data_IF_408777591021
#
_entry.id   IF_408777591021
#
_cell.length_a   1.000
_cell.length_b   1.000
_cell.length_c   1.000
_cell.angle_alpha   90.00
_cell.angle_beta   90.00
_cell.angle_gamma   90.00
#
_symmetry.space_group_name_H-M   'P 1'
#
loop_
_entity.id
_entity.type
_entity.pdbx_description
1 polymer ?
#
# COMPACT_ATOMS: atom_id res chain seq x y z
N UNK A 1 1.17 -31.92 -10.86
CA UNK A 1 1.96 -31.54 -9.58
C UNK A 1 3.44 -32.44 -10.04
N UNK A 2 4.18 -31.49 -10.47
CA UNK A 2 5.62 -32.26 -10.93
C UNK A 2 6.69 -32.48 -9.50
N UNK A 3 6.94 -33.56 -9.54
CA UNK A 3 7.74 -34.02 -8.53
C UNK A 3 9.24 -33.86 -8.46
N UNK A 4 10.21 -33.04 -8.12
CA UNK A 4 11.00 -32.79 -8.20
C UNK A 4 11.75 -33.75 -7.89
N UNK A 5 12.87 -35.18 -7.51
CA UNK A 5 13.47 -35.67 -6.94
C UNK A 5 14.72 -35.41 -7.01
N UNK A 6 15.01 -34.55 -5.22
CA UNK A 6 16.06 -34.24 -4.69
C UNK A 6 16.93 -35.33 -4.23
N UNK A 7 18.02 -35.91 -5.36
CA UNK A 7 19.52 -36.49 -4.68
C UNK A 7 20.07 -36.41 -3.20
N UNK A 8 19.94 -36.67 -2.19
CA UNK A 8 20.20 -36.86 -1.01
C UNK A 8 21.37 -37.80 -0.61
N UNK A 9 22.80 -37.69 -0.75
CA UNK A 9 23.68 -38.18 -0.65
C UNK A 9 23.74 -38.58 1.18
N UNK A 10 23.43 -37.19 2.06
CA UNK A 10 23.79 -37.90 3.24
C UNK A 10 22.26 -36.94 3.89
N UNK A 11 21.73 -37.74 4.85
CA UNK A 11 20.57 -37.15 5.65
C UNK A 11 20.85 -35.69 6.62
N UNK A 12 22.36 -35.49 6.85
CA UNK A 12 22.26 -33.60 7.05
C UNK A 12 22.33 -32.83 6.21
N UNK A 13 22.38 -33.04 5.33
CA UNK A 13 22.46 -32.33 4.01
C UNK A 13 20.59 -31.75 3.57
N UNK A 14 20.00 -32.13 3.56
CA UNK A 14 18.34 -31.91 3.57
C UNK A 14 17.49 -30.88 4.89
N UNK A 15 18.41 -31.38 6.33
CA UNK A 15 18.46 -30.16 7.42
C UNK A 15 19.30 -28.74 7.36
N UNK A 16 20.40 -29.15 6.97
CA UNK A 16 21.30 -28.02 6.78
C UNK A 16 20.46 -27.02 5.45
N UNK A 17 20.15 -26.97 4.84
CA UNK A 17 18.94 -26.65 3.86
C UNK A 17 17.91 -26.35 4.34
N UNK A 18 17.18 -27.37 4.93
CA UNK A 18 16.04 -26.70 5.23
C UNK A 18 16.24 -25.51 6.72
N UNK A 19 17.22 -25.76 7.02
CA UNK A 19 17.83 -24.72 8.45
C UNK A 19 17.98 -23.13 7.23
N UNK A 20 18.59 -23.80 6.52
CA UNK A 20 19.25 -22.16 5.55
C UNK A 20 17.98 -21.36 4.71
N UNK A 21 16.91 -22.08 4.95
CA UNK A 21 15.62 -21.66 3.96
C UNK A 21 14.64 -20.80 5.18
N UNK A 22 15.29 -21.00 6.75
CA UNK A 22 14.57 -20.78 7.95
C UNK A 22 15.27 -19.43 7.61
N UNK A 23 16.98 -19.92 8.33
CA UNK A 23 17.14 -18.26 8.26
C UNK A 23 17.46 -17.11 7.52
N UNK A 24 17.50 -17.48 6.07
CA UNK A 24 16.96 -16.50 4.84
C UNK A 24 15.84 -15.95 5.19
N UNK A 25 14.86 -16.78 5.23
CA UNK A 25 13.94 -15.89 5.70
C UNK A 25 14.08 -14.87 7.22
N UNK A 26 14.48 -15.32 8.18
CA UNK A 26 14.74 -14.23 9.07
C UNK A 26 16.16 -13.63 9.13
N UNK A 27 16.87 -13.71 8.49
CA UNK A 27 18.08 -13.02 8.07
C UNK A 27 17.53 -11.60 7.46
N UNK A 28 16.38 -11.87 6.37
CA UNK A 28 16.20 -10.67 5.12
C UNK A 28 14.89 -9.54 6.63
N UNK A 29 14.16 -10.17 7.21
CA UNK A 29 13.28 -9.75 8.08
C UNK A 29 14.39 -8.68 9.47
N UNK A 30 14.85 -9.18 9.77
CA UNK A 30 16.32 -8.07 10.66
C UNK A 30 16.91 -7.11 9.42
N UNK A 31 17.57 -7.46 8.52
CA UNK A 31 18.63 -6.33 8.12
C UNK A 31 17.33 -5.07 7.94
N UNK A 32 16.52 -4.91 7.56
CA UNK A 32 15.61 -4.14 6.89
C UNK A 32 15.13 -3.01 8.46
N UNK A 33 15.17 -3.21 9.54
CA UNK A 33 14.89 -3.15 10.78
C UNK A 33 15.89 -2.29 11.19
N UNK A 34 16.87 -2.15 10.74
CA UNK A 34 18.65 -1.22 10.75
C UNK A 34 18.47 0.09 10.11
N UNK A 35 18.29 0.35 9.40
CA UNK A 35 18.36 1.41 8.65
C UNK A 35 17.35 2.47 9.12
N UNK A 36 18.13 3.39 10.33
CA UNK A 36 17.53 4.13 10.57
C UNK A 36 17.78 5.90 10.46
N UNK A 37 17.14 6.54 9.81
CA UNK A 37 17.29 7.90 9.45
C UNK A 37 18.21 9.13 10.11
N UNK A 38 18.70 9.83 9.87
CA UNK A 38 19.65 10.92 9.97
C UNK A 38 19.49 12.11 10.17
N UNK A 39 19.14 12.38 11.68
CA UNK A 39 18.26 13.64 12.14
C UNK A 39 19.02 15.00 11.54
N UNK A 40 18.18 15.74 11.00
CA UNK A 40 17.86 17.09 10.43
C UNK A 40 17.02 17.82 11.73
N UNK A 41 17.89 18.56 12.65
CA UNK A 41 17.36 19.42 13.25
C UNK A 41 16.36 20.55 12.87
N UNK A 42 14.92 21.12 13.28
CA UNK A 42 13.93 21.90 12.99
C UNK A 42 13.56 22.56 14.32
N UNK A 43 14.26 23.85 14.30
CA UNK A 43 13.94 24.99 14.95
C UNK A 43 12.08 24.91 15.12
N UNK A 44 11.53 25.15 16.86
CA UNK A 44 10.38 25.04 17.24
C UNK A 44 10.31 26.98 17.36
N UNK A 45 9.01 27.76 16.59
CA UNK A 45 8.28 28.92 17.00
C UNK A 45 7.65 29.02 17.89
N UNK A 46 7.41 29.45 18.88
CA UNK A 46 6.70 29.54 19.69
C UNK A 46 5.18 30.39 19.45
N UNK A 47 3.86 30.14 19.14
CA UNK A 47 2.68 31.09 19.03
C UNK A 47 2.03 31.11 20.45
N UNK A 48 1.79 32.68 20.45
CA UNK A 48 1.52 33.29 21.85
C UNK A 48 -0.03 33.32 21.22
N UNK A 49 -0.96 33.08 22.63
CA UNK A 49 -2.25 32.81 22.33
C UNK A 49 -2.89 34.35 22.04
N UNK A 50 -4.12 34.62 21.94
CA UNK A 50 -5.03 35.93 21.77
C UNK A 50 -6.34 35.23 21.73
N UNK A 51 -6.88 35.44 23.05
CA UNK A 51 -8.12 35.51 23.32
C UNK A 51 -9.19 35.94 22.28
N UNK A 52 -10.58 36.40 22.03
CA UNK A 52 -10.81 36.93 21.05
C UNK A 52 -12.27 36.54 21.90
N UNK A 53 -13.15 37.65 22.50
CA UNK A 53 -14.49 37.52 23.01
C UNK A 53 -15.91 37.25 22.69
N UNK A 54 -16.59 36.49 22.44
CA UNK A 54 -17.96 36.39 22.18
C UNK A 54 -18.92 37.48 22.79
N UNK A 55 -19.78 37.77 21.85
CA UNK A 55 -20.62 38.49 21.74
C UNK A 55 -22.06 38.05 21.23
N UNK A 56 -23.14 37.90 21.70
CA UNK A 56 -24.28 37.36 21.01
C UNK A 56 -25.01 37.54 20.68
N UNK A 57 -25.46 37.80 19.35
CA UNK A 57 -27.04 38.27 18.82
C UNK A 57 -26.59 38.07 17.38
N UNK A 58 -27.47 37.39 16.74
CA UNK A 58 -28.23 37.11 15.39
C UNK A 58 -28.48 36.21 14.71
N UNK A 59 -29.59 35.01 15.24
CA UNK A 59 -30.16 34.07 14.18
C UNK A 59 -30.19 34.21 12.74
N UNK A 60 -29.59 33.86 11.73
CA UNK A 60 -29.49 34.21 10.40
C UNK A 60 -28.92 32.35 9.84
N UNK A 61 -29.87 31.67 9.35
CA UNK A 61 -29.90 30.23 8.99
C UNK A 61 -28.50 30.16 7.65
N UNK A 62 -27.08 30.93 7.44
CA UNK A 62 -26.58 30.88 6.41
C UNK A 62 -25.71 29.62 6.80
N UNK A 63 -26.10 28.71 5.72
CA UNK A 63 -24.98 27.73 5.67
C UNK A 63 -23.12 27.94 5.30
N UNK A 64 -22.96 28.23 6.50
CA UNK A 64 -21.12 28.79 6.55
C UNK A 64 -20.56 27.33 6.18
N UNK A 65 -20.16 28.00 4.93
CA UNK A 65 -18.86 26.59 4.39
C UNK A 65 -17.64 26.99 5.37
N UNK A 66 -17.39 26.05 6.28
CA UNK A 66 -16.07 26.58 7.09
C UNK A 66 -15.32 25.84 6.73
N UNK A 67 -14.25 26.41 6.02
CA UNK A 67 -13.16 25.99 5.35
C UNK A 67 -12.25 26.34 6.68
N UNK A 68 -12.44 25.29 7.75
CA UNK A 68 -11.15 25.29 8.67
C UNK A 68 -9.92 25.76 8.08
N UNK A 69 -9.61 26.89 8.79
CA UNK A 69 -7.88 27.40 8.68
C UNK A 69 -7.38 26.50 8.84
N UNK A 70 -6.30 25.47 8.56
CA UNK A 70 -5.38 24.58 9.00
C UNK A 70 -3.72 25.11 8.79
N UNK A 71 -3.92 26.10 9.81
CA UNK A 71 -2.41 26.64 9.57
C UNK A 71 -1.10 25.54 9.96
N UNK A 72 -0.70 24.67 9.08
CA UNK A 72 0.14 23.50 9.48
C UNK A 72 0.85 22.91 8.14
N UNK A 73 0.82 23.38 7.28
CA UNK A 73 1.86 22.38 5.90
C UNK A 73 1.37 21.47 5.48
N UNK A 74 0.62 20.75 5.72
CA UNK A 74 0.26 19.92 5.47
C UNK A 74 -0.91 19.57 4.29
N UNK A 75 -0.84 18.92 3.76
CA UNK A 75 -1.78 19.03 2.01
C UNK A 75 -3.55 18.68 2.55
N UNK A 76 -4.00 19.60 3.39
CA UNK A 76 -5.39 19.50 3.59
C UNK A 76 -6.13 19.36 2.61
N UNK A 77 -7.05 18.52 2.74
CA UNK A 77 -8.21 18.47 1.64
C UNK A 77 -9.40 19.45 1.95
N UNK A 78 -9.33 20.85 1.65
CA UNK A 78 -10.61 21.72 2.12
C UNK A 78 -12.07 21.51 1.58
N UNK A 79 -12.74 20.30 1.04
CA UNK A 79 -13.15 20.47 0.34
C UNK A 79 -13.67 18.60 0.71
N UNK A 80 -13.06 18.14 1.80
CA UNK A 80 -13.31 17.17 2.74
C UNK A 80 -13.63 15.89 1.16
N UNK A 81 -13.03 15.72 0.42
CA UNK A 81 -13.59 15.00 -0.60
C UNK A 81 -12.93 13.29 -0.78
N UNK A 82 -12.59 13.29 0.35
CA UNK A 82 -11.94 11.75 1.13
C UNK A 82 -13.13 10.73 1.06
N UNK A 83 -13.04 9.40 0.24
CA UNK A 83 -14.13 8.66 -0.13
C UNK A 83 -14.44 7.49 1.07
N UNK A 84 -13.89 8.31 2.09
CA UNK A 84 -14.08 7.69 3.46
C UNK A 84 -14.35 8.75 4.40
N UNK A 85 -15.10 8.47 6.01
CA UNK A 85 -15.86 9.75 6.68
C UNK A 85 -14.46 10.05 7.39
N UNK A 86 -14.46 11.43 7.39
CA UNK A 86 -13.27 12.03 8.47
C UNK A 86 -12.81 11.65 9.18
N UNK A 87 -11.64 11.00 9.15
CA UNK A 87 -10.68 10.91 10.35
C UNK A 87 -9.76 11.75 10.96
N UNK A 88 -9.06 12.14 11.95
CA UNK A 88 -8.16 12.66 12.44
C UNK A 88 -6.85 12.65 11.53
N UNK A 89 -6.57 11.66 11.23
CA UNK A 89 -4.96 10.96 10.80
C UNK A 89 -5.14 11.20 9.29
N UNK A 90 -6.46 11.51 8.53
CA UNK A 90 -6.63 10.89 7.23
C UNK A 90 -5.49 11.83 6.17
N UNK A 91 -5.83 13.37 6.41
CA UNK A 91 -5.09 14.44 5.76
C UNK A 91 -3.22 13.87 5.91
N UNK A 92 -2.59 13.60 7.48
CA UNK A 92 -1.36 13.22 7.09
C UNK A 92 -1.18 11.87 6.96
N UNK A 93 -1.96 10.96 7.12
CA UNK A 93 -1.31 9.70 6.25
C UNK A 93 -1.66 10.00 4.28
N UNK A 94 -2.36 10.25 4.23
CA UNK A 94 -2.52 11.27 2.59
C UNK A 94 -1.20 11.69 2.37
N UNK A 95 -0.85 12.73 3.00
CA UNK A 95 1.00 13.05 2.63
C UNK A 95 1.70 12.63 2.75
N UNK A 96 1.63 11.75 3.80
CA UNK A 96 3.04 10.72 3.92
C UNK A 96 2.92 9.61 2.36
N UNK A 97 1.34 9.39 2.16
CA UNK A 97 1.44 8.73 1.15
C UNK A 97 1.97 8.92 -0.33
N UNK A 98 1.81 10.37 -0.61
CA UNK A 98 2.02 11.07 -1.27
C UNK A 98 3.37 11.70 -2.02
N UNK A 99 4.18 12.00 -0.19
CA UNK A 99 5.32 12.17 -0.22
C UNK A 99 6.33 11.46 -0.12
N UNK A 100 6.22 10.12 0.26
CA UNK A 100 7.13 9.49 0.77
C UNK A 100 7.06 7.91 0.25
N UNK A 101 5.57 7.32 -0.21
CA UNK A 101 5.56 6.20 -0.79
C UNK A 101 4.95 6.15 -2.12
N UNK A 102 4.77 7.22 -2.50
CA UNK A 102 3.76 7.75 -4.37
C UNK A 102 5.42 7.87 -5.40
N UNK A 103 6.48 7.39 -4.71
CA UNK A 103 7.28 7.58 -5.65
C UNK A 103 7.73 7.12 -7.37
N UNK A 104 8.94 7.80 -7.70
CA UNK A 104 8.85 7.20 -9.18
C UNK A 104 9.33 5.61 -9.27
N UNK A 105 8.69 4.61 -9.91
CA UNK A 105 9.38 2.86 -9.78
C UNK A 105 9.00 3.02 -11.45
N UNK A 106 10.33 2.78 -11.77
CA UNK A 106 10.94 2.39 -13.19
C UNK A 106 9.86 1.53 -14.18
N UNK A 107 9.54 0.33 -13.50
CA UNK A 107 9.23 -0.48 -13.26
C UNK A 107 7.42 -0.28 -13.72
N UNK A 108 6.83 0.39 -12.76
CA UNK A 108 5.17 1.04 -13.10
C UNK A 108 5.46 2.58 -13.99
N UNK A 109 6.45 2.93 -14.01
CA UNK A 109 6.17 4.54 -15.17
C UNK A 109 6.43 4.25 -16.13
N UNK A 110 7.66 2.94 -16.60
CA UNK A 110 7.88 2.86 -17.88
C UNK A 110 8.25 4.16 -18.66
N UNK A 111 9.51 3.80 -19.62
CA UNK A 111 10.27 4.28 -20.25
C UNK A 111 9.34 5.78 -20.52
N UNK A 112 9.47 7.29 -20.48
CA UNK A 112 8.95 7.98 -21.08
C UNK A 112 7.96 9.09 -20.12
N UNK A 113 7.49 8.36 -18.89
CA UNK A 113 6.86 8.77 -17.94
C UNK A 113 7.33 9.07 -16.35
N UNK A 114 6.60 9.86 -15.70
CA UNK A 114 7.09 9.81 -14.00
C UNK A 114 5.68 9.99 -13.44
N UNK A 115 5.90 9.69 -12.60
CA UNK A 115 4.98 10.17 -10.85
C UNK A 115 3.62 9.53 -11.34
N UNK A 116 3.76 8.54 -12.32
CA UNK A 116 1.95 7.82 -12.54
C UNK A 116 1.57 7.23 -11.01
N UNK A 117 2.13 6.51 -9.70
CA UNK A 117 1.57 6.74 -9.02
C UNK A 117 0.83 7.67 -8.38
N UNK A 118 1.22 9.13 -8.66
CA UNK A 118 0.33 10.59 -8.08
C UNK A 118 -0.44 10.99 -8.98
N UNK A 119 -0.28 10.58 -10.25
CA UNK A 119 -1.33 11.41 -11.30
C UNK A 119 -1.98 10.38 -11.91
N UNK A 120 -2.04 9.27 -11.62
CA UNK A 120 -2.73 8.10 -12.24
C UNK A 120 -3.74 7.27 -11.36
N UNK A 121 -2.80 6.94 -10.32
CA UNK A 121 -3.02 5.47 -9.45
C UNK A 121 -4.01 6.35 -8.32
N UNK A 122 -3.10 7.48 -7.83
CA UNK A 122 -4.06 8.19 -6.54
C UNK A 122 -5.41 8.81 -7.16
N UNK A 123 -5.53 9.50 -8.42
CA UNK A 123 -7.04 9.68 -8.39
C UNK A 123 -7.86 8.40 -8.63
N UNK A 124 -7.66 6.76 -8.88
CA UNK A 124 -7.99 5.59 -8.68
C UNK A 124 -8.59 5.47 -7.29
N UNK A 125 -6.86 5.66 -6.24
CA UNK A 125 -7.41 5.93 -4.83
C UNK A 125 -8.42 6.47 -4.41
N UNK A 126 -9.03 7.75 -5.04
CA UNK A 126 -9.60 8.72 -4.28
C UNK A 126 -11.10 8.27 -4.70
N UNK A 127 -11.34 7.40 -5.83
CA UNK A 127 -12.63 7.20 -6.02
C UNK A 127 -13.31 6.19 -6.05
N UNK A 128 -12.90 5.44 -4.58
CA UNK A 128 -12.87 4.18 -3.83
C UNK A 128 -12.87 4.07 -2.32
N UNK A 129 -13.74 3.67 -1.60
CA UNK A 129 -13.87 3.29 -0.30
C UNK A 129 -12.60 2.25 -0.05
N UNK A 130 -12.66 0.90 -0.39
CA UNK A 130 -11.98 0.07 -0.10
C UNK A 130 -10.49 0.22 -0.70
N UNK A 131 -10.21 0.40 -1.29
CA UNK A 131 -8.79 1.01 -2.02
C UNK A 131 -8.28 2.19 -1.26
N UNK A 132 -8.74 3.10 -0.82
CA UNK A 132 -8.55 4.11 -0.12
C UNK A 132 -8.11 3.78 1.32
N UNK A 133 -8.95 2.80 2.14
CA UNK A 133 -8.70 2.14 2.77
C UNK A 133 -7.20 1.44 3.21
N UNK A 134 -6.85 0.71 2.49
CA UNK A 134 -5.93 -0.47 2.21
C UNK A 134 -4.87 0.71 2.31
N UNK A 135 -4.57 1.61 1.06
CA UNK A 135 -3.60 2.78 1.21
C UNK A 135 -3.16 3.81 2.40
N UNK A 136 -4.30 3.94 2.69
CA UNK A 136 -4.30 4.50 4.21
C UNK A 136 -3.45 3.90 5.28
N UNK A 137 -3.73 2.43 5.27
CA UNK A 137 -3.03 0.94 6.27
C UNK A 137 -1.76 1.18 5.81
N UNK A 138 -1.11 0.99 4.44
CA UNK A 138 -0.32 1.13 4.45
C UNK A 138 0.63 2.45 4.27
N UNK A 139 0.07 3.27 4.01
CA UNK A 139 0.77 4.83 4.68
C UNK A 139 1.03 4.83 6.56
N UNK A 140 -0.32 4.46 7.14
CA UNK A 140 0.04 4.28 8.23
C UNK A 140 1.14 3.04 9.24
N UNK A 141 1.19 1.97 8.40
CA UNK A 141 1.81 1.04 8.64
C UNK A 141 3.80 1.26 8.27
N UNK A 142 3.76 1.84 7.12
CA UNK A 142 5.18 2.50 6.93
C UNK A 142 5.96 3.91 7.72
N UNK A 143 4.57 4.82 8.18
CA UNK A 143 4.70 6.04 9.00
C UNK A 143 5.09 5.48 10.50
N UNK A 144 3.96 4.38 10.80
CA UNK A 144 5.02 3.68 12.05
C UNK A 144 6.12 3.03 12.05
N UNK A 145 6.63 2.72 11.15
CA UNK A 145 7.55 1.89 11.13
C UNK A 145 9.09 2.57 11.04
N UNK A 146 8.95 3.87 10.78
CA UNK A 146 9.82 5.14 10.56
C UNK A 146 10.01 5.75 11.69
N UNK A 147 8.88 5.65 12.92
CA UNK A 147 8.91 6.12 14.27
C UNK A 147 9.67 5.20 15.64
N UNK A 148 10.98 5.93 15.86
CA UNK A 148 11.34 5.67 17.15
C UNK A 148 10.52 5.53 18.43
N UNK A 149 9.68 6.64 18.45
CA UNK A 149 9.27 7.08 19.63
C UNK A 149 7.95 7.63 19.36
N UNK A 150 6.56 6.40 19.79
CA UNK A 150 5.34 6.59 18.97
C UNK A 150 4.33 7.39 19.97
N UNK A 151 5.62 8.78 19.97
CA UNK A 151 4.39 9.82 20.92
C UNK A 151 3.76 11.21 20.17
N UNK A 152 3.32 11.38 18.43
CA UNK A 152 2.71 11.95 17.83
C UNK A 152 1.68 11.90 17.33
N UNK A 153 1.49 10.27 17.28
CA UNK A 153 -0.15 10.36 16.25
C UNK A 153 -0.36 8.57 16.62
N UNK A 154 -1.26 8.61 17.40
CA UNK A 154 -2.11 7.07 17.97
C UNK A 154 -3.03 6.81 16.47
N UNK A 155 -2.30 6.28 15.66
CA UNK A 155 -2.82 5.43 14.71
C UNK A 155 -3.26 3.86 15.01
N UNK A 156 -4.40 3.45 15.29
CA UNK A 156 -5.01 2.40 15.74
C UNK A 156 -5.11 1.10 14.31
N UNK A 157 -3.53 0.73 13.82
CA UNK A 157 -3.51 -0.34 12.54
C UNK A 157 -4.57 -1.56 13.18
N UNK A 158 -4.62 -1.76 13.56
CA UNK A 158 -5.66 -2.87 13.68
C UNK A 158 -6.80 -2.70 12.82
N UNK A 159 -7.56 -1.62 13.45
CA UNK A 159 -8.95 -0.82 13.50
C UNK A 159 -8.45 -0.74 11.79
N UNK A 160 -7.40 0.20 11.19
CA UNK A 160 -7.29 0.64 9.78
C UNK A 160 -7.54 -0.81 8.86
N UNK A 161 -6.97 -2.17 9.91
CA UNK A 161 -6.70 -3.69 8.70
C UNK A 161 -8.12 -4.02 8.74
N UNK A 162 -9.17 -4.12 9.71
CA UNK A 162 -10.43 -4.61 9.56
C UNK A 162 -11.02 -3.58 8.87
N UNK A 163 -11.17 -2.48 8.97
CA UNK A 163 -12.10 -1.76 7.46
C UNK A 163 -11.79 -1.68 5.98
N UNK A 164 -10.53 -1.94 6.31
CA UNK A 164 -9.68 -2.05 4.76
C UNK A 164 -10.13 -3.58 4.23
N UNK A 165 -10.34 -4.57 5.28
CA UNK A 165 -10.79 -6.00 5.21
C UNK A 165 -12.13 -5.78 4.80
N UNK A 166 -13.29 -5.31 5.76
CA UNK A 166 -14.64 -5.20 5.51
C UNK A 166 -14.85 -4.86 4.56
N UNK A 167 -14.37 -3.48 3.97
CA UNK A 167 -15.16 -2.91 2.29
C UNK A 167 -14.15 -4.07 1.44
N UNK A 168 -13.55 -4.45 1.21
CA UNK A 168 -13.08 -5.46 0.33
C UNK A 168 -14.51 -6.40 -0.11
N UNK A 169 -14.26 -7.16 1.49
CA UNK A 169 -15.50 -8.51 1.61
C UNK A 169 -16.45 -7.67 1.37
N UNK A 170 -17.66 -6.39 1.45
CA UNK A 170 -18.63 -5.72 1.17
C UNK A 170 -18.47 -5.23 -0.27
N UNK A 171 -17.67 -5.59 -1.06
CA UNK A 171 -17.54 -5.31 -2.43
C UNK A 171 -17.48 -6.87 -3.12
N UNK A 172 -17.05 -7.63 -2.56
CA UNK A 172 -17.27 -9.57 -2.84
C UNK A 172 -17.99 -10.09 -2.38
N UNK A 173 -19.30 -9.72 -1.78
CA UNK A 173 -20.46 -10.38 -1.33
C UNK A 173 -21.19 -10.06 -2.50
N UNK A 174 -21.55 -11.43 -3.11
CA UNK A 174 -22.17 -11.92 -4.41
C UNK A 174 -21.77 -11.00 -6.24
N UNK A 175 -20.36 -10.72 -6.11
CA UNK A 175 -20.45 -9.94 -7.03
C UNK A 175 -20.54 -10.44 -8.74
N UNK A 176 -21.12 -9.45 -9.51
CA UNK A 176 -21.15 -9.77 -10.66
C UNK A 176 -20.06 -9.09 -11.45
N UNK A 177 -19.57 -10.14 -12.83
CA UNK A 177 -18.35 -9.26 -13.64
C UNK A 177 -18.09 -8.01 -13.87
N UNK A 178 -19.38 -7.42 -14.17
CA UNK A 178 -19.27 -6.04 -13.91
C UNK A 178 -19.63 -5.42 -12.60
N UNK A 179 -19.10 -5.87 -11.87
CA UNK A 179 -18.83 -5.07 -10.28
C UNK A 179 -17.20 -5.04 -9.79
N UNK A 180 -16.65 -5.97 -10.85
CA UNK A 180 -14.97 -6.20 -10.65
C UNK A 180 -14.48 -5.05 -11.20
N UNK A 181 -14.34 -3.71 -11.00
CA UNK A 181 -13.93 -2.67 -11.42
C UNK A 181 -12.10 -2.67 -11.02
N UNK A 182 -11.10 -1.66 -11.88
CA UNK A 182 -10.24 -1.38 -11.19
C UNK A 182 -9.31 -1.01 -10.18
N UNK A 183 -10.41 -0.60 -9.33
CA UNK A 183 -10.35 0.09 -7.94
C UNK A 183 -10.50 -1.45 -6.68
N UNK A 184 -11.54 -2.11 -7.71
CA UNK A 184 -11.38 -3.22 -6.12
C UNK A 184 -10.01 -3.98 -6.81
N UNK A 185 -10.28 -4.23 -7.97
CA UNK A 185 -8.79 -5.50 -8.26
C UNK A 185 -7.16 -4.19 -8.20
N UNK A 186 -7.30 -3.27 -7.95
CA UNK A 186 -6.05 -2.75 -7.10
C UNK A 186 -6.74 -2.67 -5.51
N UNK A 187 -7.37 -2.33 -4.79
CA UNK A 187 -7.52 -2.61 -3.23
C UNK A 187 -7.32 -4.27 -2.90
N UNK A 188 -7.26 -5.14 -3.44
CA UNK A 188 -6.99 -6.84 -3.13
C UNK A 188 -5.33 -6.60 -3.84
N UNK A 189 -4.57 -6.25 -4.34
CA UNK A 189 -3.23 -6.42 -4.63
C UNK A 189 -2.75 -5.82 -3.86
N UNK A 190 -3.29 -4.10 -3.39
CA UNK A 190 -1.99 -3.80 -2.12
C UNK A 190 -2.56 -3.94 -0.97
N UNK A 191 -3.59 -4.78 -0.59
CA UNK A 191 -3.89 -5.39 0.51
C UNK A 191 -3.07 -6.80 0.41
N UNK A 192 -2.56 -7.41 -0.26
CA UNK A 192 -1.69 -8.62 -0.87
C UNK A 192 -0.38 -8.01 -0.12
N UNK A 193 0.21 -6.22 -0.66
CA UNK A 193 0.86 -6.17 -0.62
C UNK A 193 1.46 -5.53 1.04
N UNK A 194 0.47 -5.49 1.62
CA UNK A 194 0.33 -5.20 3.05
C UNK A 194 0.59 -6.69 4.14
N UNK A 195 0.04 -7.42 3.36
CA UNK A 195 0.01 -8.80 4.50
C UNK A 195 1.69 -9.26 4.17
N UNK A 196 2.39 -8.81 2.39
CA UNK A 196 3.23 -9.44 2.38
C UNK A 196 4.90 -8.52 3.27
N UNK A 197 4.30 -7.15 3.16
CA UNK A 197 5.35 -6.97 4.18
C UNK A 197 5.07 -6.68 6.16
N UNK A 198 4.25 -6.68 5.93
CA UNK A 198 3.58 -6.32 7.55
C UNK A 198 3.05 -7.74 7.93
N UNK A 199 2.37 -8.62 7.57
CA UNK A 199 1.42 -9.37 7.51
C UNK A 199 2.04 -10.51 7.92
N UNK A 200 1.03 -11.89 6.98
CA UNK A 200 1.87 -13.49 7.05
C UNK A 200 1.61 -13.46 5.46
N UNK A 201 2.94 -14.62 5.40
CA UNK A 201 2.54 -15.07 3.93
C UNK A 201 1.21 -15.98 3.33
N UNK A 202 0.94 -16.23 5.00
CA UNK A 202 -1.12 -17.10 4.47
C UNK A 202 -1.39 -15.95 3.91
N UNK A 203 -1.57 -15.20 4.57
CA UNK A 203 -2.83 -13.84 4.18
C UNK A 203 -3.20 -13.15 2.96
N UNK A 204 -1.28 -13.20 3.01
CA UNK A 204 -0.82 -13.05 1.20
C UNK A 204 -1.11 -13.70 0.40
N UNK A 205 -1.25 -15.09 0.26
CA UNK A 205 -1.61 -16.32 -0.35
C UNK A 205 -3.06 -15.85 -0.45
N UNK A 206 -3.68 -16.04 0.41
CA UNK A 206 -5.52 -15.44 0.72
C UNK A 206 -5.74 -14.59 -0.78
N UNK A 207 -5.13 -13.54 -0.31
CA UNK A 207 -5.31 -12.12 -1.25
C UNK A 207 -4.93 -12.20 -2.41
N UNK A 208 -4.01 -12.94 -2.69
CA UNK A 208 -3.41 -12.94 -4.50
C UNK A 208 -4.40 -14.33 -5.08
N UNK A 209 -4.59 -15.74 -4.40
CA UNK A 209 -5.82 -16.69 -4.82
C UNK A 209 -7.33 -15.63 -5.25
N UNK A 210 -7.89 -14.79 -4.34
CA UNK A 210 -8.89 -13.78 -4.63
C UNK A 210 -8.37 -12.46 -5.89
N UNK A 211 -7.47 -12.26 -5.47
CA UNK A 211 -6.86 -11.50 -6.88
C UNK A 211 -6.75 -11.91 -8.41
N UNK A 212 -6.72 -13.29 -8.41
CA UNK A 212 -6.35 -13.99 -9.56
C UNK A 212 -7.91 -14.31 -10.12
N UNK A 213 -8.61 -14.77 -9.04
CA UNK A 213 -9.95 -14.75 -9.47
C UNK A 213 -10.50 -13.58 -9.94
N UNK A 214 -10.48 -12.53 -9.12
CA UNK A 214 -11.18 -11.71 -9.52
C UNK A 214 -10.81 -11.03 -11.17
N UNK A 215 -9.38 -10.62 -11.33
CA UNK A 215 -9.17 -10.35 -12.47
C UNK A 215 -9.39 -11.87 -13.45
N UNK A 216 -9.10 -12.70 -13.53
CA UNK A 216 -10.24 -13.88 -14.23
C UNK A 216 -11.52 -13.44 -14.86
N UNK A 217 -12.75 -13.31 -13.87
CA UNK A 217 -13.97 -12.80 -13.44
C UNK A 217 -13.99 -11.53 -14.31
N UNK A 218 -12.98 -10.48 -14.35
CA UNK A 218 -13.04 -9.18 -15.26
C UNK A 218 -12.63 -9.47 -16.69
N UNK A 219 -12.23 -10.63 -17.14
CA UNK A 219 -12.24 -10.97 -18.15
C UNK A 219 -10.55 -11.14 -18.87
N UNK A 220 -9.77 -10.73 -17.84
CA UNK A 220 -8.08 -11.12 -17.49
C UNK A 220 -7.06 -10.02 -17.58
N UNK A 221 -6.44 -10.18 -17.89
CA UNK A 221 -4.89 -8.87 -17.70
C UNK A 221 -5.46 -7.47 -18.83
N UNK A 222 -5.99 -8.28 -20.03
CA UNK A 222 -5.98 -6.72 -21.26
C UNK A 222 -7.64 -6.22 -20.50
N UNK A 223 -8.29 -6.21 -19.76
CA UNK A 223 -9.33 -5.67 -19.48
C UNK A 223 -8.54 -4.40 -18.15
N UNK A 224 -7.46 -4.50 -17.41
CA UNK A 224 -7.27 -3.49 -16.74
C UNK A 224 -7.01 -1.96 -17.45
N UNK A 225 -7.72 -1.59 -16.53
CA UNK A 225 -7.22 -0.10 -17.05
C UNK A 225 -6.31 0.64 -16.76
N UNK A 226 -6.07 2.21 -16.25
CA UNK A 226 -4.92 3.23 -16.17
C UNK A 226 -3.74 3.24 -17.12
N UNK A 227 -4.08 2.83 -18.65
CA UNK A 227 -3.24 2.30 -19.74
C UNK A 227 -2.13 1.55 -19.46
N UNK A 228 -2.24 0.28 -18.88
CA UNK A 228 -1.95 -0.50 -18.14
C UNK A 228 -1.15 -0.71 -17.19
N UNK A 229 -1.27 0.75 -16.15
CA UNK A 229 -0.32 0.77 -15.21
C UNK A 229 -1.19 -0.01 -13.61
N UNK A 230 -2.54 -0.39 -13.86
CA UNK A 230 -3.10 -1.53 -12.86
C UNK A 230 -2.05 -2.87 -13.49
N UNK A 231 -2.36 -3.13 -14.12
CA UNK A 231 -1.63 -4.84 -15.03
C UNK A 231 0.22 -4.63 -14.05
N UNK A 232 0.88 -3.40 -14.64
CA UNK A 232 2.24 -3.52 -13.54
C UNK A 232 2.77 -3.41 -12.24
N UNK A 233 1.20 -2.92 -11.67
CA UNK A 233 1.15 -2.90 -10.44
C UNK A 233 1.13 -4.32 -9.82
N UNK A 234 0.00 -4.97 -10.74
CA UNK A 234 -0.17 -6.82 -10.09
C UNK A 234 0.74 -7.17 -9.98
N UNK A 235 1.23 -7.80 -11.25
CA UNK A 235 2.64 -8.35 -11.06
C UNK A 235 4.05 -7.66 -10.42
N UNK A 236 4.10 -5.81 -10.23
CA UNK A 236 5.25 -5.72 -9.43
C UNK A 236 5.13 -6.21 -7.64
N UNK A 237 3.55 -6.56 -7.44
CA UNK A 237 3.22 -6.82 -6.15
C UNK A 237 3.80 -8.56 -5.80
N UNK A 238 3.04 -9.49 -7.44
CA UNK A 238 3.58 -10.50 -7.14
C UNK A 238 4.54 -11.47 -6.98
N UNK A 239 5.38 -10.18 -8.01
CA UNK A 239 7.18 -10.81 -7.92
C UNK A 239 7.89 -9.79 -6.93
N UNK A 240 7.36 -8.97 -6.22
CA UNK A 240 8.32 -8.57 -5.00
C UNK A 240 8.02 -9.25 -3.90
N UNK A 241 6.44 -9.71 -3.60
CA UNK A 241 6.13 -10.58 -2.46
C UNK A 241 6.64 -11.82 -2.55
N UNK A 242 6.86 -12.42 -3.90
CA UNK A 242 7.43 -14.18 -4.05
C UNK A 242 9.36 -14.14 -4.21
N UNK A 243 9.79 -12.40 -3.68
CA UNK A 243 11.19 -12.68 -3.77
C UNK A 243 11.21 -12.40 -2.17
N UNK A 244 10.74 -11.58 -1.08
CA UNK A 244 10.50 -11.06 -0.36
C UNK A 244 10.34 -12.25 0.56
N UNK A 245 9.80 -13.20 0.36
CA UNK A 245 8.97 -14.65 0.98
C UNK A 245 10.06 -15.72 0.49
N UNK A 246 10.77 -15.67 -0.20
CA UNK A 246 11.65 -16.49 -0.83
C UNK A 246 10.97 -17.57 -1.76
N UNK A 247 9.63 -17.47 -2.19
CA UNK A 247 9.25 -18.36 -2.90
C UNK A 247 9.57 -18.36 -4.56
N UNK A 248 9.49 -19.81 -4.73
CA UNK A 248 10.03 -19.84 -6.20
C UNK A 248 9.00 -19.91 -7.07
N UNK A 249 7.49 -19.50 -6.91
CA UNK A 249 6.68 -19.48 -7.85
C UNK A 249 5.66 -18.46 -7.62
N UNK A 250 4.98 -17.95 -8.65
CA UNK A 250 4.29 -16.56 -9.21
C UNK A 250 3.14 -16.86 -8.98
N UNK A 251 2.19 -16.24 -8.60
CA UNK A 251 0.30 -16.20 -9.39
C UNK A 251 -0.02 -16.06 -10.51
N UNK A 252 1.30 -15.49 -11.82
CA UNK A 252 0.96 -14.43 -12.63
C UNK A 252 2.34 -14.98 -13.41
N UNK A 253 2.72 -16.52 -13.72
CA UNK A 253 3.69 -16.59 -14.70
C UNK A 253 3.43 -16.23 -15.90
N UNK A 254 4.70 -15.86 -16.15
CA UNK A 254 4.33 -14.95 -17.79
C UNK A 254 4.20 -13.89 -17.57
N UNK A 255 3.66 -13.27 -17.01
CA UNK A 255 3.47 -12.08 -16.69
C UNK A 255 4.62 -10.96 -16.53
N UNK A 256 4.76 -9.87 -17.35
CA UNK A 256 6.26 -9.21 -17.66
C UNK A 256 6.12 -8.06 -17.30
N UNK A 257 6.57 -6.88 -17.14
CA UNK A 257 6.81 -5.66 -17.40
C UNK A 257 6.79 -4.81 -18.53
N UNK A 258 8.12 -5.30 -19.69
CA UNK A 258 8.60 -5.21 -20.78
C UNK A 258 8.04 -6.48 -21.13
N UNK A 259 7.10 -6.57 -23.15
CA UNK A 259 6.80 -7.65 -24.12
C UNK A 259 8.02 -8.86 -24.47
N UNK A 260 9.68 -7.71 -24.57
CA UNK A 260 10.47 -8.38 -24.70
C UNK A 260 12.64 -8.39 -24.26
N UNK A 261 11.56 -7.86 -22.61
CA UNK A 261 13.24 -7.69 -21.89
C UNK A 261 13.50 -8.46 -21.12
N UNK A 262 14.53 -8.66 -20.44
CA UNK A 262 14.97 -9.62 -19.34
C UNK A 262 14.18 -8.55 -18.23
N UNK A 263 13.36 -9.17 -17.25
CA UNK A 263 12.88 -8.09 -16.05
C UNK A 263 13.86 -7.84 -14.71
N UNK A 264 13.43 -6.73 -14.92
CA UNK A 264 14.39 -6.29 -13.62
C UNK A 264 13.97 -7.22 -12.04
N UNK A 265 14.94 -7.27 -11.84
CA UNK A 265 15.22 -8.24 -10.31
C UNK A 265 14.20 -7.34 -9.19
N UNK A 266 13.74 -7.86 -8.62
CA UNK A 266 12.69 -7.71 -7.69
C UNK A 266 13.31 -6.81 -6.27
N UNK A 267 12.75 -5.64 -6.59
CA UNK A 267 13.32 -4.33 -5.37
C UNK A 267 12.30 -4.07 -4.56
N UNK A 268 12.17 -5.13 -3.41
CA UNK A 268 11.06 -4.97 -2.66
C UNK A 268 11.09 -3.31 -1.72
N UNK A 269 12.55 -3.08 -1.24
CA UNK A 269 12.35 -1.53 -0.81
C UNK A 269 11.61 -0.83 -1.41
N UNK A 270 11.10 -0.71 -2.76
CA UNK A 270 10.19 0.37 -3.17
C UNK A 270 8.64 -0.01 -2.65
N UNK A 271 8.30 -1.21 -2.10
CA UNK A 271 7.06 -1.55 -1.36
C UNK A 271 6.76 -0.13 0.08
N UNK A 272 8.37 0.36 0.01
CA UNK A 272 7.61 0.91 1.71
C UNK A 272 8.19 2.78 1.26
N UNK A 273 8.60 3.00 -0.08
CA UNK A 273 9.10 3.76 -0.56
C UNK A 273 10.75 4.18 0.12
N UNK A 274 11.11 5.54 -0.52
CA UNK A 274 12.65 6.08 -0.50
C UNK A 274 12.09 6.87 0.76
N UNK A 275 13.23 6.14 1.94
CA UNK A 275 13.57 6.49 3.27
C UNK A 275 14.69 7.52 2.82
#
# INVERSE_FOLDING_TARGET
>A
MDYVFINVKKPRDALERAKEREFRSHVTRQQWKRSGPRKKAILATEENGTRDQVDPGSSSDHYTICISPTIGGLRVDPFQSYPIPSRPWTAKLVDHYLVHMAVDIPELDQPGNHGLLRTSWFPLVMTEPALFWVVMLLAASHYASLQAHPGSLRIDLLDLRCQAISSINQRLEDPRPEDIDDALIGAIAKMASYEAMFGSFENYNVHMQGLVRAISLRGGFATLGLDGLLYRIVVWVDRNAAFLHGSGTYYFPGATFVPDGSLPDPNPGHFLGSS
#
